data_IF_333528586898
#
_entry.id   IF_333528586898
#
_cell.length_a   1.000
_cell.length_b   1.000
_cell.length_c   1.000
_cell.angle_alpha   90.00
_cell.angle_beta   90.00
_cell.angle_gamma   90.00
#
_symmetry.space_group_name_H-M   'P 1'
#
loop_
_entity.id
_entity.type
_entity.pdbx_description
1 polymer ?
#
# COMPACT_ATOMS: atom_id res chain seq x y z
N UNK A 1 -4.28 -23.76 2.61
CA UNK A 1 -2.93 -22.86 3.08
C UNK A 1 -2.29 -22.72 1.68
N UNK A 2 -2.56 -21.42 1.20
CA UNK A 2 -1.81 -20.63 -0.27
C UNK A 2 -1.54 -19.08 0.58
N UNK A 3 -0.34 -18.54 -1.18
CA UNK A 3 0.17 -17.55 -0.55
C UNK A 3 -0.99 -16.65 -0.65
N UNK A 4 -0.52 -14.98 0.21
CA UNK A 4 -1.60 -14.32 0.07
C UNK A 4 -1.49 -13.54 -1.53
N UNK A 5 -0.59 -13.57 -2.55
CA UNK A 5 0.48 -13.31 -3.55
C UNK A 5 1.23 -14.14 -4.57
N UNK A 6 0.85 -14.30 -5.48
CA UNK A 6 1.62 -15.03 -6.68
C UNK A 6 2.95 -14.50 -6.64
N UNK A 7 4.06 -15.42 -6.83
CA UNK A 7 5.26 -14.90 -7.51
C UNK A 7 5.56 -14.18 -8.69
N UNK A 8 4.37 -14.07 -10.01
CA UNK A 8 4.64 -13.24 -10.47
C UNK A 8 3.68 -12.11 -9.95
N UNK A 9 2.83 -11.68 -9.43
CA UNK A 9 2.05 -10.83 -8.69
C UNK A 9 3.40 -9.50 -8.32
N UNK A 10 3.94 -10.50 -7.41
CA UNK A 10 5.27 -9.94 -6.64
C UNK A 10 6.43 -9.04 -7.74
N UNK A 11 6.61 -10.35 -8.92
CA UNK A 11 7.55 -9.02 -9.66
C UNK A 11 6.99 -7.95 -10.55
N UNK A 12 5.66 -8.13 -10.86
CA UNK A 12 5.12 -7.02 -11.72
C UNK A 12 4.94 -5.97 -10.67
N UNK A 13 4.42 -6.07 -9.19
CA UNK A 13 3.91 -4.44 -8.28
C UNK A 13 5.58 -4.43 -8.39
N UNK A 14 6.45 -5.30 -8.08
CA UNK A 14 7.85 -4.07 -7.52
C UNK A 14 8.42 -3.61 -8.30
N UNK A 15 8.36 -4.15 -9.90
CA UNK A 15 8.95 -3.61 -11.20
C UNK A 15 7.92 -2.15 -11.20
N UNK A 16 6.48 -2.18 -11.01
CA UNK A 16 5.84 -0.86 -11.40
C UNK A 16 6.08 0.18 -9.71
N UNK A 17 6.16 -0.54 -8.71
CA UNK A 17 6.47 0.47 -7.95
C UNK A 17 8.25 0.71 -8.04
N UNK A 18 8.87 0.31 -8.37
CA UNK A 18 9.98 0.90 -8.43
C UNK A 18 10.15 1.64 -9.32
N UNK A 19 9.94 1.44 -10.66
CA UNK A 19 9.22 2.89 -11.49
C UNK A 19 8.92 4.22 -11.29
N UNK A 20 7.44 3.94 -10.32
CA UNK A 20 7.37 4.75 -9.64
C UNK A 20 8.11 5.70 -8.59
N UNK A 21 9.10 4.84 -8.17
CA UNK A 21 10.12 5.72 -7.24
C UNK A 21 10.97 6.57 -7.62
N UNK A 22 11.70 6.42 -9.40
CA UNK A 22 12.80 7.01 -9.94
C UNK A 22 12.74 8.38 -9.43
N UNK A 23 10.99 8.84 -9.53
CA UNK A 23 10.69 10.40 -8.87
C UNK A 23 11.32 10.83 -7.25
N UNK A 24 11.09 10.39 -6.70
CA UNK A 24 11.52 10.59 -5.04
C UNK A 24 12.45 10.90 -5.36
N UNK A 25 14.46 11.23 -5.46
CA UNK A 25 15.18 11.90 -5.63
C UNK A 25 14.85 13.31 -6.13
N UNK A 26 13.97 13.96 -6.81
CA UNK A 26 12.93 14.87 -7.03
C UNK A 26 12.02 15.27 -6.78
N UNK A 27 11.69 14.35 -5.27
CA UNK A 27 10.69 15.25 -4.11
C UNK A 27 10.92 16.77 -3.90
N UNK A 28 9.93 17.63 -3.35
CA UNK A 28 10.36 18.73 -2.36
C UNK A 28 10.86 18.21 -1.10
N UNK A 29 11.72 18.41 0.03
CA UNK A 29 12.06 18.57 0.71
C UNK A 29 11.81 19.90 1.71
N UNK A 30 11.17 19.79 2.74
CA UNK A 30 10.59 20.81 3.58
C UNK A 30 11.91 21.47 4.25
N UNK A 31 11.48 22.78 4.17
CA UNK A 31 12.66 23.77 4.65
C UNK A 31 13.34 23.67 5.73
N UNK A 32 12.28 23.15 6.79
CA UNK A 32 12.91 22.74 8.42
C UNK A 32 13.69 21.77 8.34
N UNK A 33 13.89 21.13 6.99
CA UNK A 33 14.91 20.00 7.20
C UNK A 33 16.08 19.78 6.63
N UNK A 34 15.88 21.40 6.11
CA UNK A 34 17.23 21.45 5.37
C UNK A 34 18.21 22.21 6.68
N UNK A 35 17.43 23.00 7.66
CA UNK A 35 18.23 23.91 8.18
C UNK A 35 18.98 23.54 9.53
N UNK A 36 19.19 21.99 9.70
CA UNK A 36 19.61 21.52 10.66
C UNK A 36 20.36 19.84 9.84
N UNK A 37 21.86 19.72 10.07
CA UNK A 37 22.19 18.34 9.54
C UNK A 37 21.46 17.10 10.21
N UNK A 38 21.35 16.39 10.05
CA UNK A 38 20.68 14.57 10.39
C UNK A 38 21.73 13.64 10.13
N UNK A 39 21.76 13.50 11.25
CA UNK A 39 22.81 12.15 10.86
C UNK A 39 21.88 10.56 11.18
N UNK A 40 22.40 9.71 9.98
CA UNK A 40 21.32 8.38 10.01
C UNK A 40 22.02 7.52 11.07
N UNK A 41 21.65 7.01 11.97
CA UNK A 41 22.56 6.28 13.08
C UNK A 41 21.03 4.89 13.00
N UNK A 42 22.01 3.68 13.53
CA UNK A 42 21.01 2.26 13.26
C UNK A 42 20.19 2.39 14.02
N UNK A 43 20.37 2.95 15.05
CA UNK A 43 19.23 2.92 16.47
C UNK A 43 18.27 3.95 16.36
N UNK A 44 17.84 4.75 15.60
CA UNK A 44 17.01 5.79 15.07
C UNK A 44 16.48 5.05 13.61
N UNK A 45 17.06 4.32 12.85
CA UNK A 45 15.77 3.26 11.84
C UNK A 45 15.40 2.08 12.64
N UNK A 46 16.20 1.51 13.45
CA UNK A 46 15.23 0.18 14.29
C UNK A 46 14.23 1.30 15.44
N UNK A 47 14.35 1.51 15.89
CA UNK A 47 13.46 2.70 16.74
C UNK A 47 12.06 2.84 15.86
N UNK A 48 12.57 3.45 14.40
CA UNK A 48 11.19 4.09 13.56
C UNK A 48 10.56 2.60 12.70
N UNK A 49 11.67 1.56 12.41
CA UNK A 49 10.90 0.39 11.91
C UNK A 49 10.12 -0.54 13.20
N UNK A 50 10.19 -0.23 14.32
CA UNK A 50 9.53 -0.95 15.19
C UNK A 50 8.07 -0.61 15.69
N UNK A 51 7.62 0.95 15.31
CA UNK A 51 6.93 1.53 15.70
C UNK A 51 6.18 1.89 14.35
N UNK A 52 6.44 1.75 13.40
CA UNK A 52 5.83 2.04 11.88
C UNK A 52 5.29 0.21 11.43
N UNK A 53 6.09 -0.64 11.53
CA UNK A 53 6.29 -2.06 11.24
C UNK A 53 5.03 -2.54 11.36
N UNK A 54 4.59 -2.93 13.09
CA UNK A 54 3.27 -3.27 13.40
C UNK A 54 2.29 -2.81 12.68
N UNK A 55 2.02 -1.45 12.62
CA UNK A 55 1.04 -0.52 11.97
C UNK A 55 0.87 -1.24 10.56
N UNK A 56 2.02 -1.80 9.66
CA UNK A 56 1.06 -1.64 8.62
C UNK A 56 0.83 -3.33 8.51
N UNK A 57 1.18 -4.20 9.50
CA UNK A 57 1.00 -5.75 9.48
C UNK A 57 -0.46 -5.72 10.12
N UNK A 58 -0.98 -4.48 10.78
CA UNK A 58 -2.38 -4.72 10.99
C UNK A 58 -3.18 -4.62 10.21
N UNK A 59 -2.83 -3.69 9.13
CA UNK A 59 -3.34 -3.50 7.25
C UNK A 59 -3.72 -4.76 6.92
N UNK A 60 -2.40 -5.19 7.01
CA UNK A 60 -2.56 -6.44 5.63
C UNK A 60 -3.47 -7.66 6.52
N UNK A 61 -3.69 -7.38 7.98
CA UNK A 61 -4.64 -8.83 8.53
C UNK A 61 -6.11 -8.22 8.46
N UNK A 62 -6.18 -7.12 8.32
CA UNK A 62 -7.27 -6.38 7.98
C UNK A 62 -7.43 -7.04 6.66
N UNK A 63 -6.79 -6.46 5.48
CA UNK A 63 -7.05 -6.75 4.24
C UNK A 63 -7.03 -8.27 4.43
N UNK A 64 -6.17 -8.90 4.70
CA UNK A 64 -6.75 -10.65 4.63
C UNK A 64 -8.39 -10.82 4.86
N UNK A 65 -8.70 -10.65 6.15
CA UNK A 65 -9.72 -10.75 6.48
C UNK A 65 -11.04 -10.45 5.78
N UNK A 66 -10.75 -9.06 5.54
CA UNK A 66 -11.98 -8.88 4.20
C UNK A 66 -11.99 -9.53 2.68
N UNK A 67 -10.95 -9.45 2.75
CA UNK A 67 -10.46 -10.42 1.25
C UNK A 67 -11.16 -12.09 1.30
N UNK A 68 -10.79 -12.73 2.68
CA UNK A 68 -10.99 -13.82 2.87
C UNK A 68 -12.04 -14.02 2.58
N UNK A 69 -13.21 -13.61 3.80
CA UNK A 69 -14.01 -13.72 4.67
C UNK A 69 -15.43 -12.56 3.90
N UNK A 70 -15.37 -11.62 3.09
CA UNK A 70 -16.02 -11.09 2.69
C UNK A 70 -15.86 -11.08 1.27
N UNK A 71 -14.80 -10.28 0.45
CA UNK A 71 -14.96 -9.93 -1.43
C UNK A 71 -15.19 -10.84 -1.91
N UNK A 72 -14.08 -11.79 -1.54
CA UNK A 72 -13.77 -13.37 -2.59
C UNK A 72 -14.98 -14.23 -2.48
N UNK A 73 -15.45 -14.61 -1.32
CA UNK A 73 -16.56 -14.77 -0.89
C UNK A 73 -18.36 -14.53 -2.06
N UNK A 74 -18.29 -13.18 -2.09
CA UNK A 74 -19.29 -12.84 -2.78
C UNK A 74 -19.46 -12.71 -4.22
N UNK A 75 -18.09 -12.32 -4.38
CA UNK A 75 -17.82 -12.47 -5.98
C UNK A 75 -17.31 -14.08 -6.50
N UNK A 76 -17.26 -14.87 -6.04
CA UNK A 76 -17.00 -16.30 -5.75
C UNK A 76 -18.24 -17.32 -5.90
N UNK A 77 -19.04 -16.27 -4.42
CA UNK A 77 -20.89 -17.31 -4.35
C UNK A 77 -20.48 -18.23 -3.53
N UNK A 78 -19.10 -18.66 -3.28
CA UNK A 78 -19.29 -19.89 -2.01
C UNK A 78 -17.64 -19.21 -1.20
N UNK A 79 -17.62 -19.79 -0.11
CA UNK A 79 -16.45 -19.36 0.56
C UNK A 79 -15.03 -20.74 0.02
N UNK A 80 -14.27 -20.59 0.69
CA UNK A 80 -12.55 -21.07 -0.09
C UNK A 80 -13.01 -22.82 0.63
N UNK A 81 -13.51 -23.02 1.48
CA UNK A 81 -13.47 -24.64 1.87
C UNK A 81 -14.80 -24.87 1.76
N UNK A 82 -15.98 -24.46 0.83
CA UNK A 82 -17.17 -25.00 -0.14
C UNK A 82 -17.17 -24.45 -1.53
N UNK A 83 -16.16 -24.01 -2.00
CA UNK A 83 -15.70 -23.03 -3.40
C UNK A 83 -15.94 -24.83 -3.89
N UNK A 84 -16.39 -24.86 -5.38
CA UNK A 84 -16.54 -25.52 -6.68
C UNK A 84 -15.18 -24.96 -7.66
N UNK A 85 -14.72 -24.08 -7.46
CA UNK A 85 -13.30 -23.80 -8.17
C UNK A 85 -12.82 -23.07 -7.14
N UNK A 86 -11.72 -23.84 -6.14
CA UNK A 86 -10.93 -23.12 -5.50
C UNK A 86 -9.61 -21.73 -6.20
N UNK A 87 -9.58 -22.42 -7.66
CA UNK A 87 -8.26 -21.43 -8.60
C UNK A 87 -9.10 -20.03 -8.51
N UNK A 88 -10.48 -20.10 -8.96
CA UNK A 88 -10.94 -18.60 -9.18
C UNK A 88 -11.05 -17.87 -7.58
N UNK A 89 -11.67 -18.78 -6.77
CA UNK A 89 -10.97 -17.65 -5.67
C UNK A 89 -9.75 -17.48 -5.28
N UNK A 90 -8.47 -18.67 -5.42
CA UNK A 90 -7.77 -17.58 -5.16
C UNK A 90 -7.48 -16.41 -6.41
N UNK A 91 -7.47 -16.55 -7.57
CA UNK A 91 -7.41 -15.28 -8.30
C UNK A 91 -8.04 -13.93 -7.85
N UNK A 92 -9.07 -14.26 -7.68
CA UNK A 92 -9.84 -12.71 -7.09
C UNK A 92 -9.43 -12.79 -5.84
N UNK A 93 -9.03 -13.12 -4.45
CA UNK A 93 -8.17 -13.17 -3.11
C UNK A 93 -6.83 -12.28 -3.85
N UNK A 94 -5.84 -13.10 -4.45
CA UNK A 94 -4.66 -12.51 -4.98
C UNK A 94 -4.96 -10.90 -5.88
N UNK A 95 -5.62 -10.51 -6.38
CA UNK A 95 -5.75 -9.63 -7.26
C UNK A 95 -6.16 -9.32 -6.19
N UNK A 96 -6.90 -8.63 -5.07
CA UNK A 96 -7.07 -7.71 -4.15
C UNK A 96 -6.06 -6.98 -3.44
N UNK A 97 -5.72 -8.57 -2.95
CA UNK A 97 -4.39 -8.24 -2.31
C UNK A 97 -3.33 -7.58 -2.93
N UNK A 98 -3.05 -7.98 -4.36
CA UNK A 98 -2.11 -7.37 -5.39
C UNK A 98 -2.39 -5.77 -5.08
N UNK A 99 -3.39 -5.13 -5.56
CA UNK A 99 -3.81 -3.97 -5.56
C UNK A 99 -3.89 -3.36 -4.48
N UNK A 100 -4.03 -3.74 -3.13
CA UNK A 100 -4.16 -3.00 -2.24
C UNK A 100 -2.72 -2.91 -1.68
N UNK A 101 -1.78 -3.86 -2.15
CA UNK A 101 -0.41 -3.76 -1.22
C UNK A 101 0.13 -2.78 -2.77
N UNK A 102 -0.01 -1.85 -3.37
CA UNK A 102 0.42 -1.13 -4.58
C UNK A 102 -0.23 0.35 -3.51
N UNK A 103 -1.28 0.17 -3.95
CA UNK A 103 -2.55 1.44 -2.60
C UNK A 103 -1.56 1.80 -1.45
N UNK A 104 -1.18 0.67 -0.15
CA UNK A 104 -1.01 0.75 0.58
C UNK A 104 0.75 1.30 1.03
N UNK A 105 1.63 0.84 -0.24
CA UNK A 105 2.95 0.76 -0.27
C UNK A 105 3.30 2.48 -0.92
N UNK A 106 2.31 2.54 -1.84
CA UNK A 106 2.59 4.26 -2.56
C UNK A 106 2.03 5.31 -1.47
N UNK A 107 0.74 4.87 -0.57
CA UNK A 107 0.11 5.34 0.48
C UNK A 107 1.46 6.25 2.20
N UNK A 108 2.30 5.06 1.70
CA UNK A 108 3.42 4.93 3.04
C UNK A 108 4.50 6.00 2.40
N UNK A 109 5.13 6.09 1.04
CA UNK A 109 5.83 7.06 0.84
C UNK A 109 5.57 8.57 1.41
N UNK A 110 3.92 8.71 1.17
CA UNK A 110 3.53 10.26 1.22
C UNK A 110 3.32 10.13 2.63
N UNK A 111 2.96 9.25 3.14
CA UNK A 111 3.01 9.69 4.43
C UNK A 111 4.30 9.64 5.23
N UNK A 112 5.40 9.04 5.40
CA UNK A 112 6.31 8.57 6.00
C UNK A 112 7.46 10.04 4.49
N UNK A 113 7.41 10.37 4.06
CA UNK A 113 8.43 11.18 3.54
C UNK A 113 8.40 12.84 4.27
N UNK A 114 7.74 13.03 4.87
CA UNK A 114 7.55 14.26 5.88
C UNK A 114 7.50 14.15 7.15
N UNK A 115 7.71 15.06 8.41
CA UNK A 115 6.52 15.14 9.81
C UNK A 115 5.51 15.53 9.64
N UNK A 116 5.01 16.36 8.55
CA UNK A 116 3.80 17.69 8.18
C UNK A 116 2.75 16.24 7.99
N UNK A 117 1.73 16.97 7.99
CA UNK A 117 0.41 16.36 7.05
C UNK A 117 0.76 15.46 5.75
N UNK A 118 0.55 14.77 4.60
CA UNK A 118 0.72 15.07 3.51
C UNK A 118 -0.37 15.66 2.53
N UNK A 119 -0.18 16.08 1.75
CA UNK A 119 -1.00 16.85 0.53
C UNK A 119 -1.58 18.25 1.65
N UNK A 120 -1.40 18.50 2.59
CA UNK A 120 -2.23 19.32 3.32
C UNK A 120 -0.96 20.64 3.55
N UNK A 121 0.52 19.94 4.78
CA UNK A 121 1.52 21.00 4.70
C UNK A 121 2.31 20.55 4.06
N UNK A 122 2.90 19.91 3.60
CA UNK A 122 3.71 19.40 3.01
C UNK A 122 3.20 18.41 1.19
N UNK A 123 3.45 19.39 0.42
CA UNK A 123 3.11 18.87 -0.88
C UNK A 123 4.13 18.42 -1.58
N UNK A 124 3.99 17.16 -2.67
CA UNK A 124 4.81 16.11 -3.20
C UNK A 124 5.48 17.13 -4.41
N UNK A 125 6.72 16.62 -4.56
CA UNK A 125 6.63 17.01 -6.01
C UNK A 125 5.50 16.62 -7.55
N UNK A 126 5.48 17.54 -8.16
CA UNK A 126 4.58 16.94 -9.20
C UNK A 126 4.73 15.67 -10.19
N UNK A 127 6.28 15.54 -10.28
CA UNK A 127 6.72 14.29 -10.66
C UNK A 127 6.52 13.35 -10.42
N UNK A 128 6.61 13.04 -8.48
CA UNK A 128 5.74 12.18 -7.51
C UNK A 128 4.81 11.42 -8.01
N UNK A 129 4.46 12.95 -7.72
CA UNK A 129 2.57 12.59 -8.12
C UNK A 129 2.25 11.81 -9.65
N UNK A 130 2.66 12.40 -10.23
CA UNK A 130 2.08 11.66 -11.55
C UNK A 130 2.45 10.67 -11.49
N UNK A 131 3.89 9.76 -11.49
CA UNK A 131 4.67 8.67 -11.50
C UNK A 131 3.95 7.83 -10.70
N UNK A 132 3.33 8.07 -9.57
CA UNK A 132 2.71 7.07 -8.58
C UNK A 132 1.28 6.63 -8.95
N UNK A 133 0.84 8.19 -9.06
CA UNK A 133 -0.76 7.75 -9.53
C UNK A 133 -0.81 7.15 -10.89
N UNK A 134 0.04 7.70 -11.74
CA UNK A 134 -0.10 6.53 -13.17
C UNK A 134 0.56 5.34 -12.45
N UNK A 135 1.15 5.23 -11.59
CA UNK A 135 1.54 3.60 -11.17
C UNK A 135 0.29 2.75 -10.28
N UNK A 136 -0.56 3.66 -9.79
CA UNK A 136 -1.95 3.18 -9.27
C UNK A 136 -2.62 3.17 -9.91
N UNK A 137 -3.00 3.58 -11.32
CA UNK A 137 -3.77 3.31 -12.36
C UNK A 137 -3.06 2.13 -13.36
N UNK A 138 -1.99 1.63 -13.79
CA UNK A 138 -1.89 0.91 -14.09
C UNK A 138 -2.25 -0.15 -13.56
N UNK A 139 -1.78 -0.80 -12.06
CA UNK A 139 -2.25 -2.02 -11.48
C UNK A 139 -3.94 -1.85 -11.31
N UNK A 140 -4.70 -1.18 -10.95
CA UNK A 140 -5.69 -0.72 -10.56
C UNK A 140 -6.63 -1.18 -11.99
N UNK A 141 -6.30 -1.02 -13.30
CA UNK A 141 -6.52 -1.30 -13.97
C UNK A 141 -6.39 -2.67 -15.09
N UNK A 142 -5.17 -3.10 -14.34
CA UNK A 142 -4.58 -3.95 -15.25
C UNK A 142 -5.63 -5.63 -14.68
N UNK A 143 -6.08 -6.16 -13.92
CA UNK A 143 -7.46 -7.27 -14.24
C UNK A 143 -8.02 -6.89 -14.88
N UNK A 144 -8.38 -5.73 -15.73
CA UNK A 144 -9.51 -5.60 -16.64
C UNK A 144 -8.57 -5.70 -18.11
N UNK A 145 -7.97 -5.61 -18.39
CA UNK A 145 -6.90 -5.76 -19.52
C UNK A 145 -6.95 -7.21 -20.03
N UNK A 146 -6.56 -7.70 -21.07
CA UNK A 146 -6.13 -9.06 -21.82
C UNK A 146 -4.81 -9.35 -21.21
N UNK A 147 -3.98 -8.66 -20.55
CA UNK A 147 -2.81 -9.14 -19.46
C UNK A 147 -3.39 -9.76 -18.18
N UNK A 148 -4.82 -9.87 -17.82
CA UNK A 148 -5.09 -10.66 -17.02
C UNK A 148 -5.05 -12.12 -17.03
N UNK A 149 -5.51 -12.58 -18.07
CA UNK A 149 -5.17 -13.97 -18.22
C UNK A 149 -3.94 -14.43 -17.93
N UNK A 150 -2.57 -14.17 -18.34
CA UNK A 150 -1.60 -14.72 -18.66
C UNK A 150 -1.18 -14.31 -16.95
N UNK A 151 -1.62 -13.27 -16.32
CA UNK A 151 -0.74 -12.73 -14.89
C UNK A 151 -1.97 -13.63 -13.86
N UNK A 152 -3.12 -14.25 -14.13
CA UNK A 152 -3.61 -14.93 -13.01
C UNK A 152 -4.73 -13.60 -12.33
N UNK A 153 -5.07 -12.85 -13.33
CA UNK A 153 -5.77 -11.85 -12.58
C UNK A 153 -7.13 -11.86 -12.63
N UNK A 154 -7.54 -11.54 -11.36
CA UNK A 154 -9.46 -11.74 -11.77
C UNK A 154 -10.37 -10.11 -11.49
N UNK A 155 -10.99 -9.88 -12.45
CA UNK A 155 -12.15 -8.43 -12.15
C UNK A 155 -12.47 -8.46 -10.53
N UNK A 156 -12.37 -7.46 -10.35
CA UNK A 156 -13.05 -7.27 -8.94
C UNK A 156 -14.20 -6.01 -8.94
N UNK A 157 -15.18 -6.16 -8.12
CA UNK A 157 -16.48 -5.54 -8.14
C UNK A 157 -16.25 -4.25 -7.49
N UNK A 158 -17.60 -3.52 -7.50
CA UNK A 158 -17.41 -1.61 -7.23
C UNK A 158 -17.21 -1.93 -5.55
N UNK A 159 -17.56 -2.92 -5.13
CA UNK A 159 -17.45 -2.69 -3.15
C UNK A 159 -16.39 -3.27 -2.76
N UNK A 160 -15.33 -4.21 -3.62
CA UNK A 160 -13.68 -4.12 -3.36
C UNK A 160 -13.41 -2.79 -3.41
N UNK A 161 -13.33 -1.85 -4.43
CA UNK A 161 -13.07 -0.34 -4.41
C UNK A 161 -13.26 0.73 -3.03
N UNK A 162 -14.57 0.42 -2.36
CA UNK A 162 -15.63 0.74 -1.57
C UNK A 162 -14.48 0.02 -0.14
N UNK A 163 -14.19 -0.93 -0.23
CA UNK A 163 -13.34 -1.25 0.83
C UNK A 163 -11.86 -1.07 0.89
N UNK A 164 -11.51 -1.12 -0.48
CA UNK A 164 -9.85 -0.29 -0.79
C UNK A 164 -10.12 0.98 0.13
N UNK A 165 -10.71 2.12 -0.08
CA UNK A 165 -10.82 3.02 0.25
C UNK A 165 -10.80 3.43 1.81
N UNK A 166 -11.55 2.68 1.84
CA UNK A 166 -11.60 3.19 4.05
C UNK A 166 -10.35 2.00 4.46
N UNK A 167 -9.56 0.91 4.22
CA UNK A 167 -8.70 0.32 4.44
C UNK A 167 -7.88 1.87 4.25
N UNK A 168 -6.99 2.12 3.02
CA UNK A 168 -6.49 2.94 2.85
C UNK A 168 -6.74 4.28 3.52
N UNK A 169 -7.74 4.88 3.79
CA UNK A 169 -8.08 6.10 5.03
C UNK A 169 -7.88 5.64 6.05
N UNK A 170 -8.52 4.60 6.74
CA UNK A 170 -8.02 3.36 8.08
C UNK A 170 -6.24 3.74 8.11
N UNK A 171 -5.36 3.04 7.51
CA UNK A 171 -4.44 2.99 7.29
C UNK A 171 -3.74 4.23 7.66
N UNK A 172 -4.24 5.09 6.45
CA UNK A 172 -3.16 6.92 6.51
C UNK A 172 -3.88 7.41 8.09
N UNK A 173 -4.65 7.39 8.49
CA UNK A 173 -5.28 7.76 10.08
C UNK A 173 -4.49 7.20 11.12
N UNK A 174 -4.09 5.96 11.00
CA UNK A 174 -3.29 4.84 12.02
C UNK A 174 -2.13 5.80 11.95
N UNK A 175 -1.35 5.52 10.71
CA UNK A 175 0.23 6.70 10.38
C UNK A 175 0.13 7.96 11.12
N UNK A 176 -1.05 8.19 11.07
CA UNK A 176 -0.96 9.81 11.69
C UNK A 176 -0.47 10.33 12.74
N UNK A 177 -1.69 8.80 13.29
CA UNK A 177 -1.61 8.81 14.77
C UNK A 177 -0.39 8.68 15.66
N UNK A 178 0.31 7.55 15.02
CA UNK A 178 1.94 6.74 15.01
C UNK A 178 2.93 7.76 14.77
N UNK A 179 3.14 8.22 14.05
CA UNK A 179 3.25 9.49 13.60
C UNK A 179 3.99 11.06 14.59
N UNK A 180 2.53 11.00 15.14
CA UNK A 180 2.59 12.03 16.47
C UNK A 180 2.75 11.87 17.73
N UNK A 181 2.61 10.32 17.88
CA UNK A 181 3.22 9.51 19.16
C UNK A 181 4.36 9.45 19.22
N UNK A 182 5.16 9.21 17.88
CA UNK A 182 6.82 9.00 17.91
C UNK A 182 7.35 10.03 17.40
N UNK A 183 6.88 11.12 16.97
CA UNK A 183 7.63 12.66 17.09
C UNK A 183 7.49 13.45 18.50
N UNK A 184 6.29 13.19 19.54
CA UNK A 184 6.04 13.43 21.21
C UNK A 184 6.92 12.54 21.67
N UNK A 185 6.97 10.94 21.30
CA UNK A 185 8.06 10.60 22.13
C UNK A 185 9.07 10.93 22.18
N UNK A 186 9.89 11.28 20.96
CA UNK A 186 11.38 10.79 20.88
C UNK A 186 11.91 12.60 20.31
N UNK A 187 11.47 13.90 20.27
CA UNK A 187 11.19 14.88 19.35
C UNK A 187 12.39 14.95 18.08
N UNK A 188 12.10 13.87 17.04
CA UNK A 188 12.71 13.21 16.48
C UNK A 188 11.91 12.96 14.98
N UNK A 189 12.20 13.11 13.76
CA UNK A 189 11.81 12.63 12.51
C UNK A 189 13.03 11.68 11.83
N UNK A 190 12.83 10.81 11.28
CA UNK A 190 14.01 10.47 10.27
C UNK A 190 14.48 11.03 9.36
#
# INVERSE_FOLDING_TARGET
PFLPMAPVHLIVLNLIYDLSCVALPFDNVDEDFLKEPRAWTASSITRFMAWFGPTSSIFDIITFAVMFFGIAPMITGSSYATSTNPAFFLMVFQTGWFIESMWSQTMVIYMLRSPKLPFVQSKPAFSLLVTSLFALFIVTVLPYTPLAGPLKLAPLNGLYFLALILIIAGYMFLVTVVKKAYIKKYNEWL
#
